data_IF_508014658797
#
_entry.id   IF_508014658797
#
_cell.length_a   1.000
_cell.length_b   1.000
_cell.length_c   1.000
_cell.angle_alpha   90.00
_cell.angle_beta   90.00
_cell.angle_gamma   90.00
#
_symmetry.space_group_name_H-M   'P 1'
#
loop_
_entity.id
_entity.type
_entity.pdbx_description
1 polymer ?
#
# COMPACT_ATOMS: atom_id res chain seq x y z
N UNK A 1 11.73 10.95 32.76
CA UNK A 1 11.03 11.21 33.21
C UNK A 1 9.61 11.98 32.76
N UNK A 2 8.64 11.18 31.84
CA UNK A 2 7.48 12.01 31.31
C UNK A 2 6.77 12.45 32.71
N UNK A 3 6.68 14.21 32.15
CA UNK A 3 5.36 14.92 33.15
C UNK A 3 4.15 14.49 32.82
N UNK A 4 3.68 14.12 33.75
CA UNK A 4 1.89 13.72 33.94
C UNK A 4 1.60 14.62 33.20
N UNK A 5 0.89 14.60 31.53
CA UNK A 5 0.08 15.41 31.08
C UNK A 5 -1.15 15.23 31.53
N UNK A 6 -2.10 16.64 31.60
CA UNK A 6 -3.28 16.76 32.05
C UNK A 6 -4.07 15.95 31.12
N UNK A 7 -5.40 15.56 31.46
CA UNK A 7 -6.68 14.64 30.76
C UNK A 7 -7.04 15.35 29.43
N UNK A 8 -7.03 16.40 29.35
CA UNK A 8 -7.41 17.27 28.08
C UNK A 8 -6.36 17.33 27.19
N UNK A 9 -5.12 17.56 27.45
CA UNK A 9 -3.67 17.30 26.09
C UNK A 9 -3.88 16.02 25.84
N UNK A 10 -4.27 14.92 26.93
CA UNK A 10 -4.28 13.19 26.41
C UNK A 10 -5.18 12.91 25.04
N UNK A 11 -6.71 14.06 25.45
CA UNK A 11 -7.96 13.88 24.66
C UNK A 11 -7.49 14.18 23.00
N UNK A 12 -6.82 15.57 23.65
CA UNK A 12 -6.73 16.54 22.17
C UNK A 12 -5.23 15.96 21.36
N UNK A 13 -4.64 14.86 22.37
CA UNK A 13 -3.72 14.69 21.32
C UNK A 13 -4.23 13.26 20.23
N UNK A 14 -5.33 12.63 21.07
CA UNK A 14 -5.81 11.22 20.23
C UNK A 14 -6.83 11.72 19.56
N UNK A 15 -7.59 13.10 19.44
CA UNK A 15 -8.31 13.12 18.38
C UNK A 15 -7.28 14.24 17.30
N UNK A 16 -5.91 14.45 17.62
CA UNK A 16 -4.94 14.82 16.39
C UNK A 16 -4.88 13.47 15.34
N UNK A 17 -4.69 12.36 16.14
CA UNK A 17 -4.32 11.21 15.48
C UNK A 17 -5.44 10.72 14.94
N UNK A 18 -6.90 10.35 15.61
CA UNK A 18 -7.45 10.22 14.72
C UNK A 18 -8.33 10.99 13.87
N UNK A 19 -8.16 12.29 13.44
CA UNK A 19 -8.13 13.09 12.72
C UNK A 19 -7.36 13.12 11.26
N UNK A 20 -5.80 13.02 11.86
CA UNK A 20 -5.07 12.81 10.85
C UNK A 20 -5.08 11.52 9.99
N UNK A 21 -5.64 10.25 11.18
CA UNK A 21 -6.07 8.98 9.66
C UNK A 21 -7.31 9.52 9.12
N UNK A 22 -8.22 10.26 9.42
CA UNK A 22 -9.33 10.00 8.55
C UNK A 22 -9.33 11.01 8.03
N UNK A 23 -8.85 12.07 7.61
CA UNK A 23 -8.29 12.86 6.41
C UNK A 23 -7.33 12.31 5.40
N UNK A 24 -6.76 11.46 6.10
CA UNK A 24 -5.71 10.70 5.01
C UNK A 24 -6.63 9.59 4.21
N UNK A 25 -7.63 8.79 5.02
CA UNK A 25 -8.57 8.08 4.07
C UNK A 25 -9.65 8.56 3.18
N UNK A 26 -10.28 9.70 4.12
CA UNK A 26 -11.60 10.39 2.60
C UNK A 26 -10.60 11.22 1.92
N UNK A 27 -9.50 11.74 1.61
CA UNK A 27 -8.42 12.59 0.60
C UNK A 27 -8.14 11.41 -0.09
N UNK A 28 -7.76 10.65 0.40
CA UNK A 28 -6.20 10.27 -0.28
C UNK A 28 -6.92 8.54 -0.71
N UNK A 29 -7.37 7.51 0.45
CA UNK A 29 -7.36 6.38 0.30
C UNK A 29 -8.89 6.35 -0.63
N UNK A 30 -9.76 6.91 -0.20
CA UNK A 30 -10.82 6.90 -0.91
C UNK A 30 -10.99 7.34 -2.24
N UNK A 31 -9.80 7.71 -2.93
CA UNK A 31 -9.82 8.81 -4.00
C UNK A 31 -9.13 7.49 -4.97
N UNK A 32 -8.36 7.34 -4.35
CA UNK A 32 -7.17 6.04 -4.96
C UNK A 32 -8.34 4.93 -5.41
N UNK A 33 -8.89 4.24 -5.00
CA UNK A 33 -10.31 3.24 -4.71
C UNK A 33 -11.20 3.48 -5.51
N UNK A 34 -11.72 4.83 -5.54
CA UNK A 34 -12.24 5.06 -6.63
C UNK A 34 -11.29 5.32 -7.77
N UNK A 35 -10.77 5.83 -8.07
CA UNK A 35 -10.07 5.70 -9.53
C UNK A 35 -9.66 4.44 -10.03
N UNK A 36 -9.16 3.32 -8.87
CA UNK A 36 -8.97 1.91 -9.50
C UNK A 36 -10.08 1.19 -9.63
N UNK A 37 -11.57 1.45 -9.61
CA UNK A 37 -12.72 0.89 -9.90
C UNK A 37 -12.85 1.61 -11.06
N UNK A 38 -13.11 3.37 -11.39
CA UNK A 38 -13.48 3.93 -12.73
C UNK A 38 -11.99 3.20 -13.70
N UNK A 39 -10.79 3.09 -13.47
CA UNK A 39 -10.18 3.05 -14.19
C UNK A 39 -10.66 1.13 -14.86
N UNK A 40 -10.82 0.03 -13.98
CA UNK A 40 -11.43 -0.60 -14.40
C UNK A 40 -12.42 -0.89 -15.85
N UNK A 41 -13.64 0.02 -14.94
CA UNK A 41 -14.63 0.08 -15.99
C UNK A 41 -13.78 0.73 -17.17
N UNK A 42 -13.30 1.80 -17.57
CA UNK A 42 -12.74 2.27 -18.73
C UNK A 42 -12.34 0.86 -19.50
N UNK A 43 -11.57 0.20 -18.55
CA UNK A 43 -10.48 -0.66 -19.30
C UNK A 43 -11.83 -2.09 -20.04
N UNK A 44 -12.75 -2.39 -18.86
CA UNK A 44 -13.71 -3.15 -19.65
C UNK A 44 -14.23 -2.55 -20.99
N UNK A 45 -14.81 -1.46 -20.85
CA UNK A 45 -15.47 -0.84 -21.93
C UNK A 45 -14.26 -0.44 -22.95
N UNK A 46 -13.43 -0.21 -22.78
CA UNK A 46 -12.86 -0.19 -23.88
C UNK A 46 -12.13 -2.07 -24.87
N UNK A 47 -11.92 -2.75 -23.66
CA UNK A 47 -11.61 -4.10 -24.25
C UNK A 47 -13.07 -4.55 -25.12
N UNK A 48 -13.93 -4.42 -24.55
CA UNK A 48 -15.26 -4.70 -25.18
C UNK A 48 -15.57 -4.15 -26.00
N UNK A 49 -15.40 -3.15 -26.71
CA UNK A 49 -15.04 -1.90 -27.99
C UNK A 49 -14.53 -2.62 -29.09
N UNK A 50 -12.97 -3.41 -28.56
CA UNK A 50 -12.13 -3.66 -29.45
C UNK A 50 -12.72 -4.94 -29.80
N UNK A 51 -13.18 -6.23 -29.17
CA UNK A 51 -13.46 -7.22 -29.63
C UNK A 51 -15.16 -6.72 -30.50
N UNK A 52 -15.72 -6.15 -30.27
CA UNK A 52 -16.69 -6.15 -30.93
C UNK A 52 -16.19 -5.62 -32.46
N UNK A 53 -15.17 -4.79 -32.43
CA UNK A 53 -14.34 -4.51 -33.62
C UNK A 53 -13.96 -5.60 -34.41
N UNK A 54 -13.46 -6.58 -33.62
CA UNK A 54 -12.61 -7.91 -34.39
C UNK A 54 -13.71 -8.23 -35.06
N UNK A 55 -15.07 -9.14 -33.92
CA UNK A 55 -16.15 -9.59 -34.31
C UNK A 55 -16.71 -9.27 -35.44
N UNK A 56 -17.17 -8.00 -35.99
CA UNK A 56 -17.25 -7.30 -37.32
C UNK A 56 -16.30 -7.67 -38.07
N UNK A 57 -15.26 -7.07 -37.89
CA UNK A 57 -14.07 -7.96 -39.16
C UNK A 57 -14.26 -9.32 -39.53
N UNK A 58 -14.15 -10.29 -38.69
CA UNK A 58 -14.49 -11.51 -38.90
C UNK A 58 -15.54 -12.41 -39.80
N UNK A 59 -16.73 -11.49 -39.29
CA UNK A 59 -18.32 -11.40 -40.41
C UNK A 59 -18.07 -10.94 -41.29
N UNK A 60 -17.05 -10.19 -41.84
CA UNK A 60 -17.38 -8.87 -42.62
C UNK A 60 -17.25 -9.66 -43.88
N UNK A 61 -17.51 -9.94 -45.30
CA UNK A 61 -17.20 -10.61 -46.43
C UNK A 61 -16.65 -9.45 -47.42
N UNK A 62 -15.68 -8.93 -46.66
CA UNK A 62 -14.97 -8.46 -47.49
C UNK A 62 -13.15 -9.04 -47.58
N UNK A 63 -12.39 -9.05 -48.52
CA UNK A 63 -11.11 -9.81 -48.66
C UNK A 63 -10.35 -9.59 -47.21
N UNK A 64 -10.08 -10.33 -46.58
CA UNK A 64 -9.45 -10.15 -45.33
C UNK A 64 -7.94 -10.03 -45.30
N UNK A 65 -7.91 -8.61 -44.93
CA UNK A 65 -6.08 -8.36 -45.06
C UNK A 65 -5.54 -8.55 -43.96
N UNK A 66 -4.61 -9.80 -43.72
CA UNK A 66 -4.01 -10.47 -42.01
C UNK A 66 -3.79 -9.53 -41.66
N UNK A 67 -2.96 -7.99 -41.90
CA UNK A 67 -2.53 -6.87 -41.43
C UNK A 67 -4.04 -5.76 -40.42
N UNK A 68 -5.20 -6.29 -40.86
CA UNK A 68 -6.71 -5.20 -40.09
C UNK A 68 -6.88 -6.29 -38.97
N UNK A 69 -6.87 -7.43 -38.59
CA UNK A 69 -7.58 -7.99 -37.18
C UNK A 69 -5.82 -8.26 -36.62
N UNK A 70 -5.29 -7.81 -36.70
CA UNK A 70 -3.78 -7.99 -35.98
C UNK A 70 -3.54 -6.43 -35.42
N UNK A 71 -3.73 -5.80 -35.39
CA UNK A 71 -4.21 -4.49 -35.25
C UNK A 71 -4.80 -4.35 -34.15
N UNK A 72 -5.92 -4.86 -34.40
CA UNK A 72 -7.05 -5.16 -33.21
C UNK A 72 -6.50 -6.14 -32.31
N UNK A 73 -6.13 -6.88 -32.33
CA UNK A 73 -5.74 -7.70 -31.40
C UNK A 73 -4.38 -7.64 -30.81
N UNK A 74 -3.84 -6.47 -31.40
CA UNK A 74 -2.28 -5.72 -30.61
C UNK A 74 -2.97 -4.21 -29.37
N UNK A 75 -4.40 -4.26 -30.49
CA UNK A 75 -4.95 -2.84 -29.33
C UNK A 75 -5.45 -3.72 -28.21
N UNK A 76 -6.28 -4.67 -28.27
CA UNK A 76 -6.50 -5.08 -27.24
C UNK A 76 -5.77 -6.26 -26.19
N UNK A 77 -4.49 -6.27 -26.35
CA UNK A 77 -3.26 -6.38 -25.60
C UNK A 77 -2.63 -6.10 -25.11
N UNK A 78 -2.98 -4.57 -25.51
CA UNK A 78 -2.49 -3.21 -25.07
C UNK A 78 -3.30 -3.03 -24.01
N UNK A 79 -4.47 -2.86 -24.00
CA UNK A 79 -5.72 -2.86 -22.85
C UNK A 79 -5.61 -3.72 -21.31
N UNK A 80 -5.74 -5.03 -22.25
CA UNK A 80 -5.77 -5.83 -21.24
C UNK A 80 -4.34 -5.95 -20.38
N UNK A 81 -3.44 -5.93 -21.23
CA UNK A 81 -1.94 -6.62 -20.14
C UNK A 81 -1.61 -5.26 -19.96
N UNK A 82 -1.09 -4.39 -20.94
CA UNK A 82 -0.35 -3.81 -20.76
C UNK A 82 -0.42 -1.91 -19.71
N UNK A 83 -1.73 -1.76 -20.31
CA UNK A 83 -2.36 -0.73 -19.55
C UNK A 83 -2.70 -0.83 -18.10
N UNK A 84 -3.41 -2.16 -17.95
CA UNK A 84 -3.95 -2.79 -16.48
C UNK A 84 -2.38 -2.94 -15.84
N UNK A 85 -1.41 -3.57 -16.23
CA UNK A 85 0.20 -3.54 -15.37
C UNK A 85 0.61 -2.27 -14.92
N UNK A 86 0.41 -1.36 -16.18
CA UNK A 86 1.15 0.34 -15.85
C UNK A 86 0.22 0.66 -14.74
N UNK A 87 -1.24 0.70 -14.48
CA UNK A 87 -2.10 1.02 -13.32
C UNK A 87 -1.81 0.36 -12.48
N UNK A 88 -1.71 -0.70 -12.23
CA UNK A 88 -1.58 -1.83 -10.76
C UNK A 88 -0.39 -1.06 -10.45
N UNK A 89 0.66 -1.17 -10.85
CA UNK A 89 2.30 -0.66 -10.60
C UNK A 89 2.05 0.53 -10.22
N UNK A 90 1.68 1.93 -11.15
CA UNK A 90 2.18 3.62 -10.32
C UNK A 90 1.54 3.36 -9.79
N UNK A 91 -0.13 2.64 -9.61
CA UNK A 91 -1.06 2.72 -8.21
C UNK A 91 -0.48 2.31 -7.04
N UNK A 92 0.07 0.84 -7.04
CA UNK A 92 0.50 0.62 -5.92
C UNK A 92 1.96 1.78 -5.40
N UNK A 93 2.78 1.88 -6.09
CA UNK A 93 4.11 2.59 -6.02
C UNK A 93 3.36 3.76 -5.27
N UNK A 94 2.41 4.50 -6.18
CA UNK A 94 1.97 5.69 -5.34
C UNK A 94 1.34 5.31 -3.96
N UNK A 95 0.46 4.74 -3.72
CA UNK A 95 -0.25 3.89 -2.39
C UNK A 95 1.07 4.04 -1.49
N UNK A 96 2.33 2.96 -1.65
CA UNK A 96 3.18 2.54 -0.59
C UNK A 96 3.89 3.98 -0.75
N UNK A 97 4.33 4.97 -1.28
CA UNK A 97 4.53 6.15 -1.20
C UNK A 97 3.77 6.94 -0.06
N UNK A 98 2.55 6.87 -0.20
CA UNK A 98 1.69 7.95 0.63
C UNK A 98 1.80 7.51 2.16
N UNK A 99 1.26 5.72 1.94
CA UNK A 99 2.14 5.30 3.74
C UNK A 99 3.06 5.86 3.92
N UNK A 100 3.83 5.68 3.70
CA UNK A 100 5.79 5.83 3.84
C UNK A 100 5.57 7.63 4.30
N UNK A 101 5.25 8.77 3.66
CA UNK A 101 4.62 9.79 4.27
C UNK A 101 3.43 10.30 5.30
N UNK A 102 2.44 9.34 5.03
CA UNK A 102 1.59 9.24 6.21
C UNK A 102 2.37 9.19 8.04
N UNK A 103 2.66 7.96 7.64
CA UNK A 103 3.89 7.45 8.83
C UNK A 103 4.89 8.65 9.42
N UNK A 104 5.38 9.24 8.39
CA UNK A 104 5.93 10.34 8.86
C UNK A 104 5.58 11.32 9.64
N UNK A 105 4.06 11.69 8.98
CA UNK A 105 3.31 12.81 9.91
C UNK A 105 3.36 12.39 10.83
N UNK A 106 2.45 11.33 11.05
CA UNK A 106 1.86 10.42 12.37
C UNK A 106 2.71 10.61 13.42
N UNK A 107 4.30 9.85 12.98
CA UNK A 107 5.53 10.45 13.85
C UNK A 107 5.42 11.14 15.12
N UNK A 108 6.00 12.60 13.81
CA UNK A 108 5.67 14.07 14.28
C UNK A 108 4.71 14.03 15.17
N UNK A 109 3.41 13.42 15.42
CA UNK A 109 2.52 13.79 16.34
C UNK A 109 3.09 13.45 17.48
N UNK A 110 3.25 12.09 17.61
CA UNK A 110 3.99 11.38 18.67
C UNK A 110 5.22 12.42 19.54
N UNK A 111 6.11 12.96 18.48
CA UNK A 111 7.39 13.50 18.73
C UNK A 111 7.43 14.94 19.36
N UNK A 112 6.35 15.69 18.64
CA UNK A 112 5.83 16.88 19.21
C UNK A 112 4.82 16.35 21.18
N UNK A 113 3.66 15.40 20.75
CA UNK A 113 3.13 15.02 22.39
C UNK A 113 4.52 14.78 22.91
N UNK A 114 5.15 13.66 22.69
CA UNK A 114 6.25 13.80 24.32
C UNK A 114 7.59 14.45 24.48
N UNK A 115 7.08 15.71 23.33
CA UNK A 115 8.25 16.96 23.68
C UNK A 115 9.72 15.87 23.50
N UNK A 116 9.94 14.76 22.40
CA UNK A 116 11.01 14.45 22.26
C UNK A 116 11.85 15.03 21.32
N UNK A 117 13.45 14.91 21.93
CA UNK A 117 14.76 15.57 21.35
C UNK A 117 14.73 14.97 19.91
N UNK A 118 15.03 13.69 20.35
CA UNK A 118 15.50 12.67 19.41
C UNK A 118 14.37 12.63 18.14
N UNK A 119 14.27 12.75 16.92
CA UNK A 119 13.42 12.85 15.57
C UNK A 119 13.86 11.71 14.80
N UNK A 120 12.90 11.03 14.24
CA UNK A 120 12.60 9.80 13.61
C UNK A 120 13.84 9.65 12.50
N UNK A 121 14.16 11.21 11.97
CA UNK A 121 15.43 11.49 10.73
C UNK A 121 17.10 11.25 11.87
N UNK A 122 16.88 11.05 12.92
CA UNK A 122 18.29 10.88 13.82
C UNK A 122 18.36 9.08 13.59
N UNK A 123 17.21 8.57 13.47
CA UNK A 123 17.67 7.09 13.47
C UNK A 123 18.22 6.59 12.40
N UNK A 124 19.22 5.80 12.46
CA UNK A 124 20.08 4.88 11.34
C UNK A 124 19.01 4.13 10.14
N UNK A 125 19.54 4.16 9.17
CA UNK A 125 18.61 3.34 8.24
C UNK A 125 18.02 3.25 7.27
N UNK A 126 17.90 2.78 6.24
CA UNK A 126 17.20 3.71 4.63
C UNK A 126 15.66 3.22 4.76
N UNK A 127 14.94 2.31 5.84
CA UNK A 127 13.55 1.60 5.73
C UNK A 127 13.10 2.50 6.57
N UNK A 128 12.40 3.83 5.99
CA UNK A 128 11.30 4.40 6.73
C UNK A 128 10.58 3.85 7.48
N UNK A 129 9.71 2.91 6.93
CA UNK A 129 8.82 1.99 7.95
C UNK A 129 9.21 1.99 9.21
N UNK A 130 10.22 0.85 8.84
CA UNK A 130 10.85 0.42 9.67
C UNK A 130 11.49 1.15 11.04
N UNK A 131 11.90 2.43 10.74
CA UNK A 131 12.38 3.63 11.34
C UNK A 131 11.15 3.62 12.18
N UNK A 132 10.15 4.25 11.95
CA UNK A 132 8.83 4.65 12.26
C UNK A 132 8.21 3.18 13.75
N UNK A 133 8.64 1.97 13.36
CA UNK A 133 8.33 1.30 14.16
C UNK A 133 9.12 1.18 15.26
N UNK A 134 10.63 1.27 14.89
CA UNK A 134 11.68 1.53 15.93
C UNK A 134 11.68 2.85 16.80
N UNK A 135 11.48 3.45 16.31
CA UNK A 135 10.85 5.37 16.55
C UNK A 135 9.50 4.58 17.96
N UNK A 136 8.79 4.33 17.40
CA UNK A 136 7.49 3.88 18.69
C UNK A 136 7.96 3.13 19.61
N UNK A 137 8.38 1.95 19.38
CA UNK A 137 8.74 0.98 20.61
C UNK A 137 10.10 1.41 21.62
N UNK A 138 10.96 2.07 20.80
CA UNK A 138 12.44 2.79 21.38
C UNK A 138 12.48 3.60 22.18
N UNK A 139 11.74 5.11 21.34
CA UNK A 139 11.55 6.09 21.93
C UNK A 139 10.59 6.60 22.58
N UNK A 140 9.59 6.24 21.67
CA UNK A 140 8.13 6.28 22.35
C UNK A 140 7.30 5.40 23.80
N UNK A 141 7.86 4.18 23.56
CA UNK A 141 8.27 3.15 24.34
C UNK A 141 6.79 2.27 24.40
N UNK A 142 6.22 2.55 23.00
CA UNK A 142 5.06 1.81 23.14
C UNK A 142 4.97 0.41 22.93
N UNK A 143 4.74 -0.59 23.33
CA UNK A 143 4.94 -2.54 22.86
C UNK A 143 3.68 -2.52 21.93
N UNK A 144 4.28 -2.64 20.89
CA UNK A 144 3.47 -3.12 19.53
C UNK A 144 3.92 -4.85 19.33
N UNK A 145 4.06 -5.44 20.31
CA UNK A 145 3.93 -6.75 20.05
C UNK A 145 2.56 -7.33 19.32
N UNK A 146 1.07 -7.12 19.96
CA UNK A 146 0.24 -6.95 19.20
C UNK A 146 0.13 -6.48 17.49
N UNK A 147 0.83 -5.99 17.34
CA UNK A 147 0.71 -5.57 15.58
C UNK A 147 2.37 -6.43 14.86
N UNK A 148 2.68 -7.17 15.99
CA UNK A 148 3.46 -8.10 15.15
C UNK A 148 3.30 -8.62 13.91
N UNK A 149 2.18 -9.45 13.89
CA UNK A 149 1.64 -10.24 12.31
C UNK A 149 1.19 -9.10 11.27
N UNK A 150 0.45 -8.06 11.38
CA UNK A 150 -0.01 -6.81 10.95
C UNK A 150 1.43 -6.33 10.15
N UNK A 151 2.30 -6.06 10.90
CA UNK A 151 3.85 -5.46 10.09
C UNK A 151 4.56 -6.57 9.81
N UNK A 152 4.36 -7.86 9.94
CA UNK A 152 4.87 -8.64 8.61
C UNK A 152 4.34 -8.86 7.64
N UNK A 153 3.26 -8.42 7.46
CA UNK A 153 2.32 -8.55 6.37
C UNK A 153 2.88 -7.03 5.87
N UNK A 154 2.69 -6.06 6.49
CA UNK A 154 2.90 -4.65 5.73
C UNK A 154 4.84 -4.96 4.80
N UNK A 155 5.53 -5.76 5.40
CA UNK A 155 7.12 -5.98 5.35
C UNK A 155 7.35 -7.09 3.91
N UNK A 156 5.59 -7.79 3.59
CA UNK A 156 5.48 -8.36 2.11
C UNK A 156 5.61 -7.54 1.03
N UNK A 157 4.26 -6.17 1.33
CA UNK A 157 4.29 -5.24 0.47
C UNK A 157 5.66 -4.33 0.10
N UNK A 158 6.59 -4.27 0.98
CA UNK A 158 7.61 -3.75 1.28
C UNK A 158 8.73 -4.32 0.00
N UNK A 159 8.82 -5.19 0.24
CA UNK A 159 9.25 -6.30 -0.67
C UNK A 159 8.78 -6.26 -2.21
N UNK A 160 7.86 -6.79 -2.26
CA UNK A 160 7.13 -6.41 -3.76
C UNK A 160 7.39 -4.91 -4.13
N UNK A 161 7.30 -3.89 -3.57
CA UNK A 161 7.84 -2.54 -3.34
C UNK A 161 8.99 -2.40 -4.17
N UNK A 162 9.70 -2.55 -3.68
CA UNK A 162 11.42 -2.85 -3.52
C UNK A 162 11.82 -3.41 -5.43
N UNK A 163 11.14 -4.68 -5.28
CA UNK A 163 11.63 -5.21 -6.34
C UNK A 163 10.80 -4.50 -7.55
N UNK A 164 9.58 -4.23 -7.59
CA UNK A 164 9.13 -3.61 -8.92
C UNK A 164 10.06 -2.43 -9.24
N UNK A 165 10.23 -1.60 -8.26
CA UNK A 165 11.75 -0.21 -8.16
C UNK A 165 12.92 -0.47 -8.73
N UNK A 166 13.35 -1.51 -7.93
CA UNK A 166 14.74 -1.74 -7.97
C UNK A 166 14.75 -2.79 -9.37
N UNK A 167 14.70 -3.96 -9.51
CA UNK A 167 14.86 -4.72 -10.17
C UNK A 167 13.23 -4.93 -11.45
N UNK A 168 12.79 -4.32 -12.02
CA UNK A 168 12.04 -4.28 -13.01
C UNK A 168 10.80 -5.04 -12.38
N UNK A 169 10.40 -5.99 -11.11
CA UNK A 169 9.71 -6.93 -10.53
C UNK A 169 10.16 -7.80 -10.54
N UNK A 170 11.47 -8.41 -10.93
CA UNK A 170 12.40 -9.54 -11.08
C UNK A 170 12.98 -9.90 -9.54
N UNK A 171 12.10 -11.70 -8.74
CA UNK A 171 13.47 -11.63 -8.14
C UNK A 171 14.28 -12.82 -8.58
N UNK A 172 15.16 -12.96 -7.66
CA UNK A 172 16.95 -13.85 -8.07
C UNK A 172 16.06 -15.16 -7.32
N UNK A 173 16.66 -16.25 -8.39
CA UNK A 173 16.54 -17.44 -8.01
C UNK A 173 16.85 -18.32 -6.69
N UNK A 174 17.82 -17.51 -6.54
CA UNK A 174 18.27 -17.83 -4.97
C UNK A 174 17.19 -17.05 -3.42
N UNK A 175 16.37 -16.53 -4.31
CA UNK A 175 15.04 -15.96 -2.69
C UNK A 175 14.03 -17.08 -3.24
N UNK A 176 14.71 -18.23 -2.84
CA UNK A 176 12.86 -19.65 -3.02
C UNK A 176 11.92 -19.14 -1.68
N UNK A 177 12.63 -19.05 -0.60
CA UNK A 177 11.81 -18.85 0.56
C UNK A 177 11.03 -17.53 0.22
N UNK A 178 11.46 -16.66 -0.16
CA UNK A 178 10.65 -15.07 -0.39
C UNK A 178 9.75 -15.66 -1.43
N UNK A 179 10.20 -16.21 -2.54
CA UNK A 179 8.84 -16.42 -3.71
C UNK A 179 7.92 -17.20 -3.18
N UNK A 180 8.14 -18.06 -2.43
CA UNK A 180 6.73 -18.89 -1.84
C UNK A 180 6.40 -18.30 -0.71
N UNK A 181 7.05 -17.35 0.02
CA UNK A 181 6.01 -16.44 1.32
C UNK A 181 5.30 -15.79 -0.02
N UNK A 182 5.55 -14.83 -0.74
CA UNK A 182 4.78 -13.67 -1.72
C UNK A 182 4.11 -14.84 -2.69
N UNK A 183 4.25 -15.50 -3.22
CA UNK A 183 3.38 -16.61 -4.25
C UNK A 183 2.12 -16.75 -3.60
N UNK A 184 1.70 -17.03 -1.88
CA UNK A 184 0.60 -16.86 -1.80
C UNK A 184 -0.31 -15.96 -1.02
N UNK A 185 0.01 -14.68 -1.70
CA UNK A 185 -0.62 -13.29 -1.53
C UNK A 185 -1.65 -13.11 -3.06
N UNK A 186 -2.57 -12.85 -2.38
CA UNK A 186 -4.13 -12.35 -3.43
C UNK A 186 -3.38 -11.48 -4.20
N UNK A 187 -3.82 -11.35 -5.48
CA UNK A 187 -3.48 -10.36 -6.59
C UNK A 187 -1.98 -10.02 -6.80
N UNK A 188 -1.26 -11.57 -7.27
CA UNK A 188 -0.16 -11.26 -7.58
C UNK A 188 0.19 -12.63 -8.03
N UNK A 189 0.91 -12.59 -9.03
CA UNK A 189 1.42 -13.52 -9.64
C UNK A 189 3.36 -13.58 -9.68
N UNK A 190 3.66 -14.81 -9.91
CA UNK A 190 5.27 -15.22 -9.88
C UNK A 190 5.65 -16.09 -11.03
N UNK A 191 5.94 -15.27 -12.00
CA UNK A 191 6.50 -16.64 -13.39
C UNK A 191 7.70 -16.88 -13.08
N UNK A 192 7.81 -18.43 -13.60
CA UNK A 192 8.80 -19.45 -13.37
C UNK A 192 10.26 -18.66 -13.13
N UNK A 193 10.32 -17.65 -13.98
CA UNK A 193 11.62 -16.93 -14.28
C UNK A 193 11.75 -15.77 -13.37
N UNK A 194 10.85 -15.40 -12.06
CA UNK A 194 10.94 -14.72 -10.63
C UNK A 194 10.53 -13.47 -11.29
N UNK A 195 9.67 -13.27 -12.60
CA UNK A 195 8.70 -11.83 -12.67
C UNK A 195 7.77 -11.54 -11.41
N UNK A 196 7.55 -10.60 -10.84
CA UNK A 196 6.01 -10.42 -10.22
C UNK A 196 5.48 -9.26 -11.61
N UNK A 197 4.23 -9.97 -11.18
CA UNK A 197 3.27 -9.30 -12.27
C UNK A 197 1.84 -9.45 -10.93
N UNK A 198 1.74 -7.60 -10.96
CA UNK A 198 0.19 -7.56 -10.00
C UNK A 198 -0.94 -7.67 -11.11
N UNK A 199 -2.09 -8.78 -10.38
CA UNK A 199 -2.65 -8.92 -11.27
C UNK A 199 -4.32 -8.40 -11.05
N UNK A 200 -4.37 -7.34 -9.92
CA UNK A 200 -5.98 -7.49 -9.33
C UNK A 200 -5.61 -6.08 -8.86
N UNK A 201 -6.48 -5.45 -8.22
CA UNK A 201 -6.70 -4.21 -7.78
C UNK A 201 -6.85 -4.85 -6.33
N UNK A 202 -7.54 -5.67 -5.88
CA UNK A 202 -7.34 -6.34 -4.54
C UNK A 202 -6.14 -6.38 -3.43
N UNK A 203 -5.02 -6.60 -4.58
CA UNK A 203 -3.69 -6.36 -4.15
C UNK A 203 -3.34 -4.85 -3.43
N UNK A 204 -4.08 -3.80 -3.72
CA UNK A 204 -4.02 -2.46 -3.39
C UNK A 204 -4.65 -2.40 -2.28
N UNK A 205 -6.13 -2.94 -2.56
CA UNK A 205 -7.29 -2.37 -1.28
C UNK A 205 -6.58 -3.31 -0.50
N UNK A 206 -6.39 -4.68 -0.29
CA UNK A 206 -5.76 -5.54 0.83
C UNK A 206 -4.76 -4.59 1.51
N UNK A 207 -3.91 -3.62 1.13
CA UNK A 207 -2.68 -3.27 1.18
C UNK A 207 -3.41 -2.17 2.69
N UNK A 208 -4.15 -1.27 1.56
CA UNK A 208 -4.78 -0.85 2.59
C UNK A 208 -5.63 -0.71 3.83
N UNK A 209 -6.51 -1.73 3.81
CA UNK A 209 -7.17 -2.44 5.38
C UNK A 209 -5.79 -2.73 5.74
N UNK A 210 -4.76 -3.45 5.29
CA UNK A 210 -3.89 -3.38 6.68
C UNK A 210 -2.82 -2.19 7.23
N UNK A 211 -3.15 -1.71 6.35
CA UNK A 211 -3.01 0.10 6.85
C UNK A 211 -3.54 0.69 7.45
N UNK A 212 -4.93 0.73 7.47
CA UNK A 212 -5.74 0.75 8.50
C UNK A 212 -5.69 0.33 9.59
N UNK A 213 -5.66 -1.26 9.83
CA UNK A 213 -5.44 -1.87 10.96
C UNK A 213 -4.25 -1.64 12.00
N UNK A 214 -2.55 -1.51 10.77
CA UNK A 214 -1.59 -1.23 11.77
C UNK A 214 -2.10 0.32 12.69
N UNK A 215 -2.77 1.27 11.95
CA UNK A 215 -2.35 2.34 12.66
C UNK A 215 -3.69 2.74 13.79
N UNK A 216 -4.61 2.05 13.34
CA UNK A 216 -5.49 1.73 14.71
C UNK A 216 -5.24 0.93 15.54
N UNK A 217 -4.23 -0.35 15.52
CA UNK A 217 -4.23 -0.68 16.09
C UNK A 217 -2.57 -0.13 17.32
N UNK A 218 -1.81 1.18 16.49
CA UNK A 218 -1.02 1.75 17.17
C UNK A 218 -1.74 2.79 18.22
N UNK A 219 -2.88 3.34 17.13
CA UNK A 219 -3.70 4.66 18.52
C UNK A 219 -4.65 3.55 19.60
N UNK A 220 -5.00 2.12 19.64
CA UNK A 220 -5.64 1.93 20.66
C UNK A 220 -4.40 1.57 21.58
N UNK A 221 -3.46 1.00 21.48
CA UNK A 221 -2.24 0.61 22.47
C UNK A 221 -2.02 2.14 22.91
N UNK A 222 -1.84 3.12 21.87
CA UNK A 222 -1.73 4.42 23.08
C UNK A 222 -2.60 4.78 23.97
N UNK A 223 -4.24 4.36 23.61
CA UNK A 223 -4.78 5.18 24.42
C UNK A 223 -4.88 4.17 25.73
N UNK A 224 -4.29 2.91 25.58
CA UNK A 224 -4.28 1.85 26.61
C UNK A 224 -2.95 1.78 27.25
N UNK A 225 -2.10 2.62 27.21
CA UNK A 225 -1.24 3.42 27.73
C UNK A 225 -1.10 4.43 28.44
N UNK A 226 -1.76 5.55 27.53
CA UNK A 226 -2.39 6.85 28.51
C UNK A 226 -3.22 6.68 29.61
N UNK A 227 -4.17 5.40 29.20
CA UNK A 227 -4.94 5.35 30.64
C UNK A 227 -4.10 4.93 31.83
N UNK A 228 -3.29 3.69 31.64
CA UNK A 228 -2.65 2.98 32.73
C UNK A 228 -1.25 3.75 33.47
N UNK A 229 -0.79 5.30 32.70
CA UNK A 229 -0.16 6.05 33.21
C UNK A 229 -1.12 7.21 33.96
N UNK A 230 -2.63 7.39 33.77
CA UNK A 230 -3.28 8.24 34.62
C UNK A 230 -3.74 7.34 35.64
N UNK A 231 -4.39 6.29 35.55
CA UNK A 231 -4.19 5.39 36.77
C UNK A 231 -3.33 5.15 38.40
N UNK A 232 -2.30 5.38 37.51
CA UNK A 232 -1.11 5.45 38.98
C UNK A 232 -1.08 6.70 39.55
N UNK A 233 -1.61 7.59 38.87
CA UNK A 233 -1.59 9.04 40.11
C UNK A 233 -2.96 8.81 41.00
#
# INVERSE_FOLDING_TARGET
>A
MSRIRNQKESEMFIDELNYSLYMIKAYKIDVIKDYLTDFDKYLKEKTTEIQDKIFEWENSEKEHKYSGVEYYIDEYTNYNSNFKKLKLESTFLSSYSLFEHYLKSFIEIYTKYYEMKVVIDDLNGNNYINKSKQYLEKVIDINLEKMNSTWREITKYQRIRNKIVHNNGKLNSSETETIKELSKMKGIEISKLGWITLTDKEFILDFWELFDEYINGIIAITIEKIKILSNKV
#
